data_IF_214155426187
#
_entry.id   IF_214155426187
#
_cell.length_a   1.000
_cell.length_b   1.000
_cell.length_c   1.000
_cell.angle_alpha   90.00
_cell.angle_beta   90.00
_cell.angle_gamma   90.00
#
_symmetry.space_group_name_H-M   'P 1'
#
loop_
_entity.id
_entity.type
_entity.pdbx_description
1 polymer ?
#
# COMPACT_ATOMS: atom_id res chain seq x y z
N UNK A 1 -15.37 9.59 0.92
CA UNK A 1 -14.43 9.69 2.13
C UNK A 1 -15.43 8.83 3.42
N UNK A 2 -15.60 7.84 3.75
CA UNK A 2 -15.83 7.75 4.78
C UNK A 2 -14.58 8.66 5.98
N UNK A 3 -15.49 8.76 7.22
CA UNK A 3 -14.92 10.22 8.17
C UNK A 3 -14.27 8.90 9.11
N UNK A 4 -13.06 9.51 9.98
CA UNK A 4 -12.49 9.06 10.73
C UNK A 4 -12.75 8.20 11.77
N UNK A 5 -12.81 6.70 11.78
CA UNK A 5 -13.39 6.15 13.05
C UNK A 5 -13.62 7.24 14.67
N UNK A 6 -13.95 7.30 14.76
CA UNK A 6 -14.77 8.04 16.07
C UNK A 6 -13.71 7.63 17.17
N UNK A 7 -12.82 8.50 18.43
CA UNK A 7 -12.58 8.10 18.84
C UNK A 7 -12.88 6.84 20.20
N UNK A 8 -12.79 5.68 19.67
CA UNK A 8 -13.63 4.44 20.26
C UNK A 8 -12.37 3.73 20.98
N UNK A 9 -12.47 3.80 21.89
CA UNK A 9 -11.08 3.08 23.45
C UNK A 9 -10.10 1.94 22.88
N UNK A 10 -10.76 1.58 21.58
CA UNK A 10 -9.33 0.59 20.79
C UNK A 10 -7.92 1.02 20.67
N UNK A 11 -7.02 0.27 20.15
CA UNK A 11 -5.61 0.71 20.18
C UNK A 11 -5.35 1.30 18.33
N UNK A 12 -5.03 2.26 18.11
CA UNK A 12 -5.05 2.92 16.61
C UNK A 12 -4.08 1.55 16.19
N UNK A 13 -4.15 0.72 15.15
CA UNK A 13 -3.41 -0.28 14.65
C UNK A 13 -3.44 0.29 13.00
N UNK A 14 -1.76 0.37 12.07
CA UNK A 14 -1.96 0.52 10.98
C UNK A 14 -0.95 -0.35 10.32
N UNK A 15 -1.66 -1.27 9.27
CA UNK A 15 -1.41 -2.15 8.36
C UNK A 15 -0.61 -1.88 7.11
N UNK A 16 0.49 -2.06 6.46
CA UNK A 16 0.96 -1.90 5.61
C UNK A 16 0.21 -3.39 4.49
N UNK A 17 0.20 -3.22 2.96
CA UNK A 17 -0.85 -3.93 2.27
C UNK A 17 0.45 -5.21 1.80
N UNK A 18 0.87 -4.85 1.01
CA UNK A 18 1.67 -5.62 0.26
C UNK A 18 2.74 -5.86 0.89
N UNK A 19 3.05 -6.81 0.44
CA UNK A 19 3.91 -7.82 1.54
C UNK A 19 3.56 -8.03 3.03
N UNK A 20 2.48 -7.36 3.83
CA UNK A 20 1.88 -7.94 4.83
C UNK A 20 0.82 -8.70 4.83
N UNK A 21 -0.59 -8.37 3.75
CA UNK A 21 -1.92 -9.19 3.53
C UNK A 21 -1.55 -9.47 2.01
N UNK A 22 -1.24 -8.85 1.60
CA UNK A 22 -0.68 -9.33 -0.20
C UNK A 22 0.91 -9.69 -0.03
N UNK A 23 0.99 -10.91 -1.05
CA UNK A 23 2.60 -11.33 -1.37
C UNK A 23 2.88 -10.45 -2.28
N UNK A 24 3.90 -9.97 -2.46
CA UNK A 24 4.61 -9.24 -3.65
C UNK A 24 3.90 -7.51 -3.78
N UNK A 25 4.21 -7.05 -4.62
CA UNK A 25 3.38 -5.40 -5.25
C UNK A 25 2.47 -5.74 -6.05
N UNK A 26 1.04 -5.47 -5.59
CA UNK A 26 -0.27 -5.49 -5.99
C UNK A 26 -0.51 -4.47 -7.48
N UNK A 27 0.44 -3.27 -7.06
CA UNK A 27 0.22 -2.55 -8.03
C UNK A 27 0.96 -2.96 -9.46
N UNK A 28 2.24 -2.88 -9.35
CA UNK A 28 3.34 -3.61 -10.25
C UNK A 28 2.58 -4.77 -10.90
N UNK A 29 1.93 -5.78 -9.77
CA UNK A 29 1.36 -6.61 -10.69
C UNK A 29 0.27 -6.48 -11.70
N UNK A 30 -0.29 -5.44 -11.20
CA UNK A 30 -1.22 -5.05 -12.33
C UNK A 30 -0.61 -3.61 -13.68
N UNK A 31 0.40 -3.49 -13.11
CA UNK A 31 0.67 -2.38 -14.28
C UNK A 31 1.38 -3.23 -15.31
N UNK A 32 2.29 -5.08 -14.98
CA UNK A 32 2.83 -5.48 -15.95
C UNK A 32 1.93 -5.94 -16.53
N UNK A 33 0.29 -6.45 -16.25
CA UNK A 33 -0.36 -7.53 -16.88
C UNK A 33 -1.52 -6.42 -17.81
N UNK A 34 -1.91 -5.34 -17.28
CA UNK A 34 -3.05 -4.45 -17.50
C UNK A 34 -3.03 -3.05 -17.67
N UNK A 35 -1.93 -2.27 -16.92
CA UNK A 35 -1.59 -1.25 -16.92
C UNK A 35 -0.76 -0.78 -18.80
N UNK A 36 -0.26 -1.68 -18.51
CA UNK A 36 0.34 -0.99 -20.00
C UNK A 36 0.41 -2.25 -21.29
N UNK A 37 -0.66 -2.90 -21.11
CA UNK A 37 -1.48 -3.17 -22.56
C UNK A 37 -1.70 -2.37 -23.49
N UNK A 38 -2.37 -1.37 -23.44
CA UNK A 38 -2.58 -0.03 -24.30
C UNK A 38 -1.41 0.61 -25.06
N UNK A 39 -1.33 0.61 -26.63
CA UNK A 39 -0.28 0.69 -27.22
C UNK A 39 0.44 2.20 -26.54
N UNK A 40 -0.38 3.05 -26.78
CA UNK A 40 -0.21 4.34 -26.12
C UNK A 40 0.85 4.47 -24.69
N UNK A 41 0.01 3.24 -23.60
CA UNK A 41 1.34 3.44 -22.49
C UNK A 41 1.85 2.16 -22.45
N UNK A 42 1.78 1.85 -23.17
CA UNK A 42 3.31 0.48 -23.55
C UNK A 42 4.56 1.90 -23.73
N UNK A 43 4.02 2.36 -25.04
CA UNK A 43 5.14 3.13 -25.68
C UNK A 43 5.67 4.72 -24.51
N UNK A 44 4.44 5.26 -23.90
CA UNK A 44 5.22 5.53 -22.40
C UNK A 44 6.09 5.25 -21.72
N UNK A 45 5.93 3.83 -21.24
CA UNK A 45 6.28 2.95 -20.82
C UNK A 45 7.67 2.75 -20.85
N UNK A 46 7.83 2.46 -22.25
CA UNK A 46 9.31 2.26 -22.80
C UNK A 46 9.95 3.99 -22.94
N UNK A 47 9.31 5.01 -23.19
CA UNK A 47 9.86 6.11 -23.05
C UNK A 47 10.32 6.86 -21.89
N UNK A 48 9.70 5.93 -20.73
CA UNK A 48 10.03 6.31 -18.96
C UNK A 48 11.07 5.25 -18.77
N UNK A 49 11.17 4.25 -19.04
CA UNK A 49 12.11 2.83 -18.98
C UNK A 49 13.41 3.30 -18.46
N UNK A 50 14.26 3.63 -19.34
CA UNK A 50 15.23 4.45 -19.19
C UNK A 50 15.89 5.00 -18.00
N UNK A 51 14.96 6.41 -17.41
CA UNK A 51 15.08 7.02 -16.13
C UNK A 51 14.30 5.90 -15.17
N UNK A 52 13.32 6.01 -15.46
CA UNK A 52 12.23 5.56 -14.32
C UNK A 52 12.98 4.17 -13.48
N UNK A 53 13.51 3.01 -14.18
CA UNK A 53 14.08 1.64 -14.33
C UNK A 53 15.56 2.09 -13.34
N UNK A 54 16.78 3.41 -13.15
CA UNK A 54 17.39 3.39 -12.75
C UNK A 54 17.20 4.15 -11.44
N UNK A 55 16.09 4.91 -11.53
CA UNK A 55 15.53 5.61 -10.13
C UNK A 55 14.90 4.78 -9.19
N UNK A 56 14.29 4.09 -9.81
CA UNK A 56 14.08 2.57 -8.59
C UNK A 56 14.79 1.27 -8.12
N UNK A 57 16.01 1.71 -8.67
CA UNK A 57 17.09 0.67 -8.31
C UNK A 57 17.39 1.58 -6.93
N UNK A 58 17.72 2.69 -6.10
CA UNK A 58 18.20 3.37 -5.26
C UNK A 58 16.67 3.70 -4.48
N UNK A 59 17.08 3.52 -2.84
CA UNK A 59 15.52 3.76 -2.10
C UNK A 59 15.51 5.45 -2.01
N UNK A 60 16.47 6.46 -2.00
CA UNK A 60 15.94 8.01 -2.27
C UNK A 60 14.77 8.25 -3.33
N UNK A 61 15.35 7.72 -4.29
CA UNK A 61 14.65 7.89 -5.78
C UNK A 61 13.64 6.99 -6.18
N UNK A 62 13.04 6.20 -5.49
CA UNK A 62 12.47 4.72 -5.82
C UNK A 62 10.72 5.27 -5.79
N UNK A 63 10.65 6.53 -5.36
CA UNK A 63 8.93 7.00 -5.33
C UNK A 63 8.84 7.74 -6.55
N UNK A 64 10.22 8.52 -6.96
CA UNK A 64 9.92 9.18 -8.09
C UNK A 64 9.88 8.40 -9.52
N UNK A 65 11.13 6.91 -9.61
CA UNK A 65 10.40 6.01 -10.72
C UNK A 65 9.19 5.56 -10.59
N UNK A 66 8.53 5.32 -9.97
CA UNK A 66 7.52 4.49 -9.45
C UNK A 66 5.95 5.49 -9.99
N UNK A 67 6.46 6.75 -9.67
CA UNK A 67 5.79 7.77 -10.10
C UNK A 67 5.63 7.79 -11.60
N UNK A 68 6.65 8.16 -12.25
CA UNK A 68 6.72 8.18 -13.36
C UNK A 68 6.13 6.76 -14.34
N UNK A 69 6.52 5.81 -13.99
CA UNK A 69 5.59 4.74 -14.39
C UNK A 69 3.65 4.75 -14.30
N UNK A 70 3.59 4.92 -12.98
CA UNK A 70 2.12 5.46 -12.73
C UNK A 70 1.75 6.73 -13.60
N UNK A 71 2.38 7.36 -14.13
CA UNK A 71 1.71 8.50 -14.92
C UNK A 71 1.55 7.94 -16.69
N UNK A 72 2.32 6.67 -16.75
CA UNK A 72 2.42 6.37 -18.19
C UNK A 72 1.38 4.87 -18.15
N UNK A 73 1.01 4.65 -16.82
CA UNK A 73 -0.16 3.73 -16.94
C UNK A 73 -0.93 4.25 -16.98
N UNK A 74 -1.78 5.43 -16.63
CA UNK A 74 -2.79 5.91 -16.58
C UNK A 74 -2.93 7.06 -17.78
N UNK A 75 -1.76 7.37 -18.52
CA UNK A 75 -1.82 8.16 -20.03
C UNK A 75 -3.34 7.89 -20.40
N UNK A 76 -3.87 8.89 -21.27
CA UNK A 76 -5.29 9.06 -22.27
C UNK A 76 -5.77 7.45 -21.72
N UNK A 77 -6.23 7.06 -19.90
CA UNK A 77 -7.09 6.23 -19.86
C UNK A 77 -8.28 6.55 -19.57
N UNK A 78 -9.25 6.06 -20.15
CA UNK A 78 -10.68 6.44 -19.35
C UNK A 78 -11.19 5.97 -18.41
N UNK A 79 -11.59 6.73 -17.59
CA UNK A 79 -11.74 6.57 -16.06
C UNK A 79 -12.41 5.66 -15.67
N UNK A 80 -13.68 5.08 -15.97
CA UNK A 80 -14.29 4.21 -15.75
C UNK A 80 -13.91 3.03 -16.14
N UNK A 81 -12.91 2.58 -17.23
CA UNK A 81 -12.59 1.54 -17.40
C UNK A 81 -11.19 1.19 -16.88
N UNK A 82 -10.81 1.55 -16.39
CA UNK A 82 -9.70 2.43 -15.28
C UNK A 82 -9.60 1.87 -14.36
N UNK A 83 -10.72 2.33 -13.63
CA UNK A 83 -11.20 1.47 -12.65
C UNK A 83 -11.89 0.45 -12.34
N UNK A 84 -12.82 0.16 -13.68
CA UNK A 84 -13.17 -1.60 -13.30
C UNK A 84 -12.13 -2.57 -13.84
N UNK A 85 -11.07 -2.15 -14.18
CA UNK A 85 -9.30 -2.87 -14.40
C UNK A 85 -8.80 -3.54 -13.53
N UNK A 86 -8.71 -1.86 -12.26
CA UNK A 86 -7.94 -2.30 -11.36
C UNK A 86 -8.58 -3.09 -10.12
N UNK A 87 -9.90 -2.80 -10.08
CA UNK A 87 -11.43 -3.66 -9.40
C UNK A 87 -10.78 -4.89 -9.51
N UNK A 88 -11.20 -5.45 -10.80
CA UNK A 88 -11.06 -6.62 -11.48
C UNK A 88 -9.58 -7.68 -11.02
N UNK A 89 -8.60 -6.35 -10.89
CA UNK A 89 -7.27 -7.38 -10.70
C UNK A 89 -7.46 -7.54 -9.21
N UNK A 90 -7.95 -6.67 -8.60
CA UNK A 90 -7.94 -6.81 -6.85
C UNK A 90 -8.50 -8.01 -6.61
N UNK A 91 -10.00 -8.30 -7.26
CA UNK A 91 -10.45 -9.44 -7.13
C UNK A 91 -9.56 -10.72 -7.25
N UNK A 92 -8.89 -10.67 -8.67
CA UNK A 92 -8.17 -11.71 -8.92
C UNK A 92 -7.28 -11.76 -8.12
N UNK A 93 -6.61 -11.16 -7.57
CA UNK A 93 -5.28 -11.06 -6.34
C UNK A 93 -6.05 -12.00 -5.19
N UNK A 94 -7.42 -11.73 -4.68
CA UNK A 94 -7.37 -12.34 -3.72
C UNK A 94 -7.78 -13.40 -3.53
N UNK A 95 -8.57 -14.20 -4.87
CA UNK A 95 -8.97 -15.37 -4.98
C UNK A 95 -7.26 -16.41 -5.21
N UNK A 96 -6.59 -15.58 -5.94
CA UNK A 96 -5.51 -16.56 -6.31
C UNK A 96 -4.74 -17.26 -5.48
N UNK A 97 -3.97 -18.66 -5.54
CA UNK A 97 -3.62 -18.87 -4.51
C UNK A 97 -1.80 -19.02 -4.19
N UNK A 98 -1.54 -18.49 -2.51
CA UNK A 98 -0.35 -17.67 -2.42
C UNK A 98 0.08 -16.82 -2.56
N UNK A 99 -1.28 -15.96 -2.89
CA UNK A 99 -1.41 -14.12 -2.58
C UNK A 99 -1.88 -13.64 -1.85
N UNK A 100 -2.74 -14.33 -1.09
CA UNK A 100 -3.01 -13.55 0.69
C UNK A 100 -2.20 -14.32 1.52
N UNK A 101 -1.77 -13.33 2.34
CA UNK A 101 -0.76 -13.90 3.62
C UNK A 101 -1.95 -14.49 5.15
N UNK A 102 -1.97 -15.46 5.01
CA UNK A 102 -2.65 -15.96 5.85
C UNK A 102 -2.27 -15.38 7.27
N UNK A 103 -1.42 -15.28 7.77
CA UNK A 103 -0.83 -14.75 9.24
C UNK A 103 -1.26 -13.27 9.24
N UNK A 104 -1.12 -12.50 7.93
CA UNK A 104 -1.23 -10.89 7.85
C UNK A 104 -2.50 -10.77 8.01
N UNK A 105 -3.55 -11.52 6.97
CA UNK A 105 -5.04 -11.30 7.08
C UNK A 105 -5.82 -11.68 8.52
N UNK A 106 -5.05 -13.39 9.01
CA UNK A 106 -5.87 -13.26 10.31
C UNK A 106 -5.42 -11.85 11.46
N UNK A 107 -4.39 -11.51 11.74
CA UNK A 107 -3.98 -10.75 12.37
C UNK A 107 -4.94 -9.31 12.48
N UNK A 108 -4.65 -8.55 11.04
CA UNK A 108 -5.46 -7.58 10.53
C UNK A 108 -7.14 -8.15 11.14
N UNK A 109 -7.62 -9.13 10.82
CA UNK A 109 -9.18 -9.56 11.47
C UNK A 109 -9.28 -9.68 12.75
N UNK A 110 -8.02 -9.87 13.91
CA UNK A 110 -8.40 -9.92 15.47
C UNK A 110 -8.24 -8.66 15.38
N UNK A 111 -7.34 -7.90 14.79
CA UNK A 111 -7.76 -6.74 15.42
C UNK A 111 -8.98 -5.86 15.28
N UNK A 112 -9.54 -6.52 14.14
CA UNK A 112 -10.86 -5.56 14.06
C UNK A 112 -11.68 -6.22 14.84
N UNK A 113 -11.71 -7.48 15.40
CA UNK A 113 -13.02 -8.33 16.42
C UNK A 113 -12.33 -7.69 17.46
N UNK A 114 -11.49 -7.42 17.82
CA UNK A 114 -10.92 -6.94 19.46
C UNK A 114 -11.38 -5.19 19.68
N UNK A 115 -12.10 -4.66 18.49
CA UNK A 115 -12.71 -3.35 18.43
C UNK A 115 -11.52 -2.23 18.37
N UNK A 116 -10.25 -2.61 17.07
CA UNK A 116 -9.17 -1.97 17.17
C UNK A 116 -9.40 -0.60 16.00
N UNK A 117 -9.05 -0.20 16.20
CA UNK A 117 -9.09 1.35 14.96
C UNK A 117 -8.11 0.92 13.84
N UNK A 118 -8.55 0.06 12.78
CA UNK A 118 -7.47 -0.65 11.86
C UNK A 118 -7.46 0.10 10.91
N UNK A 119 -6.36 0.64 10.04
CA UNK A 119 -6.09 1.60 9.41
C UNK A 119 -5.01 0.73 7.98
N UNK A 120 -5.53 0.28 6.92
CA UNK A 120 -4.72 -0.11 5.85
C UNK A 120 -3.71 1.14 5.25
N UNK A 121 -2.65 1.37 5.01
CA UNK A 121 -1.81 2.56 4.55
C UNK A 121 -1.27 1.52 3.50
N UNK A 122 -1.50 2.21 1.96
CA UNK A 122 -0.42 1.61 1.28
C UNK A 122 0.05 2.36 -0.13
N UNK A 123 0.94 2.37 -0.62
CA UNK A 123 1.19 2.50 -2.05
C UNK A 123 0.48 2.02 -3.58
N UNK A 124 0.09 0.94 -3.32
CA UNK A 124 -1.50 0.69 -3.99
C UNK A 124 -2.66 1.38 -4.61
N UNK A 125 -2.65 1.78 -5.49
CA UNK A 125 -4.40 2.23 -5.86
C UNK A 125 -5.59 1.87 -4.75
N UNK A 126 -6.17 2.82 -4.29
CA UNK A 126 -7.12 2.62 -3.32
C UNK A 126 -8.14 1.33 -3.96
N UNK A 127 -8.74 2.00 -4.81
CA UNK A 127 -9.77 0.94 -5.72
C UNK A 127 -9.87 -0.44 -5.93
N UNK A 128 -8.04 -0.88 -6.17
CA UNK A 128 -7.63 -2.24 -6.46
C UNK A 128 -7.67 -2.47 -5.11
N UNK A 129 -6.90 -2.08 -3.62
CA UNK A 129 -6.64 -2.65 -2.33
C UNK A 129 -8.18 -2.61 -1.75
N UNK A 130 -9.30 -1.75 -2.15
CA UNK A 130 -10.52 -1.63 -1.67
C UNK A 130 -11.26 -3.56 -1.82
N UNK A 131 -10.94 -3.86 -3.70
CA UNK A 131 -11.61 -4.70 -4.23
C UNK A 131 -10.81 -6.33 -3.74
N UNK A 132 -9.85 -5.98 -3.31
CA UNK A 132 -8.73 -6.97 -2.75
C UNK A 132 -10.04 -7.61 -1.33
N UNK A 133 -9.70 -6.39 -0.23
CA UNK A 133 -10.37 -6.49 1.25
C UNK A 133 -11.75 -6.80 1.13
N UNK A 134 -12.29 -6.22 0.08
CA UNK A 134 -14.16 -6.49 0.32
C UNK A 134 -14.51 -7.96 -0.23
N UNK A 135 -12.68 -8.39 -1.38
CA UNK A 135 -13.43 -10.07 -2.36
C UNK A 135 -13.07 -10.79 -0.58
N UNK A 136 -12.05 -10.52 0.33
CA UNK A 136 -11.47 -11.24 1.95
C UNK A 136 -13.10 -11.30 3.07
N UNK A 137 -14.06 -10.32 2.10
CA UNK A 137 -14.63 -10.38 3.22
C UNK A 137 -14.35 -9.65 4.74
N UNK A 138 -12.94 -8.59 4.61
CA UNK A 138 -12.91 -7.81 5.36
C UNK A 138 -13.53 -6.41 5.25
N UNK A 139 -14.16 -5.89 6.86
CA UNK A 139 -14.72 -5.12 7.08
C UNK A 139 -14.67 -4.39 7.80
N UNK A 140 -14.83 -3.10 8.37
CA UNK A 140 -14.33 -2.18 9.69
C UNK A 140 -13.06 -1.39 9.82
N UNK A 141 -12.50 -1.25 8.75
CA UNK A 141 -10.88 -0.76 8.27
C UNK A 141 -11.17 0.18 7.72
N UNK A 142 -10.45 0.71 7.78
CA UNK A 142 -9.61 2.03 6.99
C UNK A 142 -8.61 2.35 5.91
N UNK A 143 -8.76 2.70 5.08
CA UNK A 143 -7.98 2.74 3.65
C UNK A 143 -7.14 3.47 3.00
N UNK A 144 -6.17 3.97 3.74
CA UNK A 144 -5.41 5.18 3.27
C UNK A 144 -4.34 5.39 2.37
N UNK A 145 -4.54 5.23 0.57
CA UNK A 145 -3.85 4.54 -0.09
C UNK A 145 -3.37 5.58 -1.38
N UNK A 146 -2.71 5.43 -2.42
CA UNK A 146 -2.45 6.38 -3.17
C UNK A 146 -4.15 6.27 -4.38
N UNK A 147 -4.33 7.51 -4.39
CA UNK A 147 -5.18 7.81 -4.97
C UNK A 147 -5.15 8.38 -6.51
N UNK A 148 -6.28 7.46 -7.60
CA UNK A 148 -6.36 8.49 -8.79
C UNK A 148 -7.33 9.32 -8.62
N UNK A 149 -7.60 10.44 -9.41
CA UNK A 149 -8.78 11.17 -9.50
C UNK A 149 -9.41 10.54 -10.99
N UNK A 150 -10.39 10.08 -10.83
CA UNK A 150 -11.05 9.23 -12.06
C UNK A 150 -11.98 10.11 -12.61
N UNK A 151 -12.01 11.63 -12.16
CA UNK A 151 -13.17 12.39 -12.71
C UNK A 151 -12.81 13.12 -13.85
N UNK A 152 -13.16 13.67 -14.86
CA UNK A 152 -12.74 14.37 -16.05
C UNK A 152 -12.28 13.07 -17.34
N UNK A 153 -12.03 13.99 -18.08
CA UNK A 153 -11.80 13.12 -19.62
C UNK A 153 -10.54 12.07 -19.52
N UNK A 154 -10.05 12.60 -18.89
CA UNK A 154 -8.75 11.34 -17.80
C UNK A 154 -8.08 11.17 -16.62
N UNK A 155 -8.05 9.79 -16.46
CA UNK A 155 -7.14 9.74 -15.23
C UNK A 155 -5.82 10.29 -14.92
N UNK A 156 -6.15 10.64 -13.61
CA UNK A 156 -4.52 11.60 -13.10
C UNK A 156 -4.24 10.52 -11.54
N UNK A 157 -2.86 11.15 -11.69
CA UNK A 157 -2.71 10.81 -10.12
C UNK A 157 -2.69 12.14 -8.99
N UNK A 158 -3.61 11.36 -8.60
CA UNK A 158 -4.02 12.58 -7.21
C UNK A 158 -3.06 12.77 -5.97
N UNK A 159 -3.15 11.74 -5.43
CA UNK A 159 -1.90 10.98 -4.48
C UNK A 159 -1.11 10.04 -4.38
N UNK A 160 -0.44 10.08 -4.38
CA UNK A 160 0.93 8.89 -4.13
C UNK A 160 1.36 8.80 -2.79
N UNK A 161 0.70 7.66 -2.29
CA UNK A 161 1.06 7.30 -0.73
C UNK A 161 2.10 6.09 -0.65
N UNK A 162 3.48 7.08 -0.81
CA UNK A 162 4.76 5.55 -0.71
C UNK A 162 5.84 6.35 0.25
N UNK A 163 6.13 5.40 1.18
CA UNK A 163 7.43 6.01 2.05
C UNK A 163 6.44 7.40 2.63
N UNK A 164 7.65 7.95 3.06
CA UNK A 164 7.10 9.18 3.44
C UNK A 164 5.80 9.92 3.38
N UNK A 165 5.43 9.71 1.65
CA UNK A 165 4.21 9.83 1.37
C UNK A 165 2.51 9.46 2.32
N UNK A 166 3.03 8.40 3.21
CA UNK A 166 1.97 7.79 3.89
C UNK A 166 1.92 8.67 5.34
N UNK A 167 2.95 9.27 5.58
CA UNK A 167 2.78 10.20 6.75
C UNK A 167 1.78 11.14 6.23
N UNK A 168 1.92 11.70 4.75
CA UNK A 168 1.41 12.97 4.51
C UNK A 168 -0.33 12.15 4.71
N UNK A 169 -0.18 11.43 3.67
CA UNK A 169 -1.57 10.89 3.57
C UNK A 169 -2.61 10.67 5.24
N UNK A 170 -1.83 10.02 5.83
CA UNK A 170 -2.62 9.76 7.08
C UNK A 170 -2.71 11.43 8.07
N UNK A 171 -1.93 12.59 8.29
CA UNK A 171 -2.17 13.43 8.14
C UNK A 171 -2.93 14.24 7.63
N UNK A 172 -3.42 14.06 6.59
CA UNK A 172 -4.16 14.91 5.61
C UNK A 172 -5.81 13.92 6.15
N UNK A 173 -5.49 13.05 6.27
CA UNK A 173 -7.13 12.60 7.40
C UNK A 173 -7.00 12.58 8.55
N UNK A 174 -6.37 13.30 9.38
CA UNK A 174 -6.55 13.40 11.25
C UNK A 174 -5.85 12.63 11.71
N UNK A 175 -5.12 11.83 11.12
CA UNK A 175 -4.41 10.84 11.76
C UNK A 175 -2.71 10.96 11.79
N UNK A 176 -2.37 10.99 13.19
CA UNK A 176 -0.92 11.55 13.64
C UNK A 176 -0.48 10.76 14.56
N UNK A 177 0.57 10.20 14.43
CA UNK A 177 1.71 9.90 15.53
C UNK A 177 1.31 10.58 17.14
N UNK A 178 1.61 9.94 17.89
CA UNK A 178 2.20 8.15 17.77
C UNK A 178 0.69 7.07 17.60
N UNK A 179 0.82 6.30 17.25
CA UNK A 179 -0.02 5.11 16.77
C UNK A 179 0.44 3.94 17.85
N UNK A 180 -0.41 3.29 18.11
CA UNK A 180 -0.49 2.24 19.05
C UNK A 180 0.54 0.67 18.28
N UNK A 181 0.38 0.31 17.32
CA UNK A 181 0.74 -0.46 16.56
C UNK A 181 1.33 -0.52 14.76
N UNK A 182 1.92 -0.86 14.24
CA UNK A 182 2.36 -0.32 12.81
C UNK A 182 3.18 -1.97 12.66
N UNK A 183 2.49 -2.55 11.41
CA UNK A 183 3.27 -3.96 10.35
C UNK A 183 3.35 -3.13 9.33
N UNK A 184 4.64 -3.56 8.95
CA UNK A 184 4.97 -3.69 8.00
C UNK A 184 6.09 -4.60 7.49
N UNK A 185 6.15 -4.48 6.08
CA UNK A 185 7.59 -5.88 5.26
C UNK A 185 8.78 -4.82 4.99
N UNK A 186 8.66 -3.72 4.84
CA UNK A 186 9.75 -2.82 4.32
C UNK A 186 10.38 -1.68 5.03
N UNK A 187 11.66 -1.46 4.59
CA UNK A 187 12.06 -0.38 5.68
C UNK A 187 11.88 0.87 4.72
N UNK A 188 11.39 1.00 3.55
CA UNK A 188 10.57 2.91 3.30
C UNK A 188 9.48 2.40 4.32
N UNK A 189 9.11 2.14 4.92
CA UNK A 189 7.98 2.51 5.84
C UNK A 189 8.53 2.64 7.62
N UNK A 190 9.94 2.66 7.57
CA UNK A 190 10.56 3.67 8.85
C UNK A 190 9.97 4.42 9.19
N UNK A 191 9.59 5.93 8.54
CA UNK A 191 9.09 6.86 9.02
C UNK A 191 7.38 6.34 9.47
N UNK A 192 6.77 5.22 9.19
CA UNK A 192 5.73 4.69 9.51
C UNK A 192 5.93 4.08 11.08
N UNK A 193 6.87 2.71 10.90
CA UNK A 193 7.27 2.40 11.66
C UNK A 193 7.48 3.26 13.39
N UNK A 194 8.21 4.42 12.81
CA UNK A 194 9.05 5.09 14.14
C UNK A 194 7.54 6.02 14.65
N UNK A 195 6.84 5.93 13.95
CA UNK A 195 5.51 6.75 14.72
C UNK A 195 4.80 5.67 15.42
N UNK A 196 5.06 4.61 15.65
CA UNK A 196 4.21 3.34 16.75
C UNK A 196 4.41 3.28 17.49
N UNK A 197 4.47 2.96 18.71
CA UNK A 197 4.85 2.50 20.29
C UNK A 197 5.17 1.20 20.37
N UNK A 198 4.90 0.14 19.52
CA UNK A 198 5.52 -0.98 18.74
C UNK A 198 5.20 -1.46 17.70
N UNK A 199 6.35 -1.38 16.92
CA UNK A 199 6.60 -1.87 15.19
C UNK A 199 6.94 -3.46 15.17
N UNK A 200 5.97 -3.67 14.63
CA UNK A 200 6.09 -4.93 13.36
C UNK A 200 6.79 -5.46 12.49
N UNK A 201 8.27 -6.02 12.38
CA UNK A 201 8.73 -6.03 10.82
C UNK A 201 8.23 -7.35 10.30
N UNK A 202 7.66 -7.28 9.05
CA UNK A 202 7.09 -8.75 8.80
C UNK A 202 7.98 -8.90 7.61
N UNK A 203 8.26 -10.66 7.61
CA UNK A 203 9.51 -10.88 6.87
C UNK A 203 10.42 -10.10 6.54
N UNK A 204 11.19 -9.17 7.36
CA UNK A 204 12.31 -8.37 7.03
C UNK A 204 13.94 -9.75 7.15
N UNK A 205 14.59 -9.36 6.18
CA UNK A 205 15.70 -10.16 6.09
C UNK A 205 16.63 -9.70 6.51
N UNK A 206 17.75 -10.47 7.22
CA UNK A 206 18.60 -10.29 8.60
C UNK A 206 19.36 -8.87 8.34
N UNK A 207 19.84 -8.11 7.34
CA UNK A 207 20.40 -6.79 6.99
C UNK A 207 19.46 -5.84 7.34
N UNK A 208 18.09 -6.22 6.83
CA UNK A 208 16.86 -5.09 7.27
C UNK A 208 16.65 -5.33 8.77
N UNK A 209 16.78 -6.68 9.15
CA UNK A 209 16.45 -6.54 11.07
C UNK A 209 17.34 -5.44 11.83
N UNK A 210 18.50 -5.35 11.24
CA UNK A 210 19.82 -5.06 12.01
C UNK A 210 19.62 -3.69 11.84
N UNK A 211 19.05 -2.91 10.87
CA UNK A 211 18.09 -1.25 10.28
C UNK A 211 17.61 -1.34 11.22
N UNK A 212 16.39 -2.16 11.62
CA UNK A 212 15.30 -1.68 12.14
C UNK A 212 15.80 -1.60 14.20
N UNK A 213 16.22 -2.80 14.39
CA UNK A 213 17.45 -2.67 15.44
C UNK A 213 17.40 -1.25 15.97
N UNK A 214 18.67 -0.55 14.63
CA UNK A 214 19.23 0.78 15.31
C UNK A 214 18.06 2.00 15.44
N UNK A 215 17.01 1.72 14.41
CA UNK A 215 16.48 2.86 13.65
C UNK A 215 14.81 2.94 14.99
N UNK A 216 14.63 1.61 15.17
CA UNK A 216 13.32 1.63 15.76
C UNK A 216 13.16 1.43 17.37
N UNK A 217 14.33 0.88 17.77
CA UNK A 217 14.30 0.41 19.26
C UNK A 217 13.93 -1.07 20.12
N UNK A 218 13.85 -0.78 21.18
CA UNK A 218 13.40 -2.17 21.96
C UNK A 218 11.86 -2.45 21.54
N UNK A 219 11.14 -1.59 21.27
CA UNK A 219 9.69 -1.96 21.15
C UNK A 219 9.55 -2.71 19.67
N UNK A 220 10.15 -3.06 18.82
CA UNK A 220 10.37 -3.86 17.89
C UNK A 220 10.35 -5.20 17.61
N UNK A 221 9.02 -5.82 16.72
CA UNK A 221 9.09 -7.15 17.15
C UNK A 221 9.03 -7.44 15.37
N UNK A 222 10.00 -8.73 15.47
CA UNK A 222 9.94 -9.25 13.97
C UNK A 222 9.28 -10.92 13.74
N UNK A 223 7.97 -10.83 12.72
CA UNK A 223 6.99 -11.99 12.33
C UNK A 223 7.88 -12.32 11.02
N UNK A 224 7.88 -13.61 11.02
CA UNK A 224 7.92 -14.54 9.40
C UNK A 224 6.29 -14.80 9.45
N UNK A 225 5.88 -14.61 7.88
CA UNK A 225 4.39 -15.10 7.85
C UNK A 225 4.14 -15.39 6.76
N UNK A 226 2.84 -16.09 6.64
CA UNK A 226 3.13 -17.05 5.04
C UNK A 226 1.73 -16.65 4.81
#
# INVERSE_FOLDING_TARGET
VTSPPSAGGGRLVLFDFDGVIVAGDSFAGWLRREGLKPPLRRLAGWLVAPVGLPLMAFPSTLSLGARLFLHAAVLGADPVVLRASLEAWGRTLARRPGKVIGDGLSALRAHVDAGDRVVVVSGTESGLLRAVLDELGVRGVWVVASELALEGRFARVRRHCFGAGKLRALAAVGIRPPWDLAYSDSPNDLPLLRGAREAVCVNWRPRQRELAARELGATTRFVDWR
#
